data_IF_497127667407
#
_entry.id   IF_497127667407
#
_cell.length_a   1.000
_cell.length_b   1.000
_cell.length_c   1.000
_cell.angle_alpha   90.00
_cell.angle_beta   90.00
_cell.angle_gamma   90.00
#
_symmetry.space_group_name_H-M   'P 1'
#
loop_
_entity.id
_entity.type
_entity.pdbx_description
1 polymer ?
#
# COMPACT_ATOMS: atom_id res chain seq x y z
N UNK A 1 55.26 27.28 -41.75
CA UNK A 1 55.10 26.64 -40.32
C UNK A 1 54.04 27.87 -39.50
N UNK A 2 53.15 27.39 -39.69
CA UNK A 2 52.08 28.45 -38.29
C UNK A 2 52.82 28.41 -36.76
N UNK A 3 52.90 29.27 -36.39
CA UNK A 3 53.10 29.28 -35.42
C UNK A 3 51.81 29.20 -34.56
N UNK A 4 51.44 28.51 -33.97
CA UNK A 4 49.80 29.11 -32.80
C UNK A 4 50.31 30.02 -32.06
N UNK A 5 49.21 30.85 -32.36
CA UNK A 5 49.05 32.02 -31.20
C UNK A 5 49.30 31.61 -29.83
N UNK A 6 49.96 32.01 -29.16
CA UNK A 6 50.14 31.64 -27.73
C UNK A 6 48.90 31.66 -26.97
N UNK A 7 47.69 32.39 -27.02
CA UNK A 7 46.74 32.85 -26.42
C UNK A 7 46.15 31.90 -26.93
N UNK A 8 46.24 31.06 -27.77
CA UNK A 8 44.93 29.82 -28.87
C UNK A 8 45.64 28.97 -28.18
N UNK A 9 46.23 28.29 -27.62
CA UNK A 9 47.12 27.03 -26.86
C UNK A 9 46.82 26.95 -25.55
N UNK A 10 47.02 28.33 -25.21
CA UNK A 10 46.36 28.32 -23.48
C UNK A 10 44.95 28.06 -23.31
N UNK A 11 44.12 29.02 -24.14
CA UNK A 11 42.82 28.78 -24.20
C UNK A 11 41.98 26.81 -24.97
N UNK A 12 42.88 26.26 -25.49
CA UNK A 12 42.52 25.09 -25.54
C UNK A 12 43.35 24.42 -24.61
N UNK A 13 43.90 24.71 -24.00
CA UNK A 13 44.48 23.79 -22.36
C UNK A 13 43.83 24.08 -21.62
N UNK A 14 43.00 25.17 -21.18
CA UNK A 14 41.71 25.56 -19.91
C UNK A 14 40.80 24.23 -20.45
N UNK A 15 40.41 24.68 -21.82
CA UNK A 15 39.28 23.60 -22.42
C UNK A 15 39.33 21.88 -21.58
N UNK A 16 40.88 21.81 -22.52
CA UNK A 16 40.76 20.46 -21.97
C UNK A 16 40.99 19.97 -20.97
N UNK A 17 41.70 21.26 -20.40
CA UNK A 17 41.52 20.78 -18.60
C UNK A 17 40.10 20.38 -18.07
N UNK A 18 39.21 21.41 -18.60
CA UNK A 18 37.61 21.57 -17.87
C UNK A 18 36.89 20.13 -18.43
N UNK A 19 37.00 20.07 -19.65
CA UNK A 19 36.39 18.70 -20.15
C UNK A 19 37.00 17.38 -18.79
N UNK A 20 38.58 17.45 -19.13
CA UNK A 20 38.82 16.16 -18.20
C UNK A 20 38.20 16.45 -16.41
N UNK A 21 38.20 17.27 -15.81
CA UNK A 21 37.51 17.59 -14.70
C UNK A 21 35.59 16.74 -14.93
N UNK A 22 35.62 17.63 -16.28
CA UNK A 22 33.83 17.09 -16.44
C UNK A 22 33.41 15.56 -16.05
N UNK A 23 34.78 14.90 -16.99
CA UNK A 23 34.86 13.46 -17.12
C UNK A 23 34.84 12.46 -15.93
N UNK A 24 35.78 13.13 -14.67
CA UNK A 24 36.05 12.58 -13.40
C UNK A 24 35.16 12.04 -12.55
N UNK A 25 33.69 12.41 -12.90
CA UNK A 25 32.23 12.44 -12.00
C UNK A 25 31.50 11.41 -11.92
N UNK A 26 31.90 9.95 -12.76
CA UNK A 26 31.40 8.94 -12.42
C UNK A 26 32.06 7.79 -11.51
N UNK A 27 31.93 7.90 -10.06
CA UNK A 27 32.64 6.72 -9.40
C UNK A 27 31.21 5.21 -10.04
N UNK A 28 32.53 4.30 -10.47
CA UNK A 28 31.72 2.80 -10.64
C UNK A 28 32.33 2.19 -9.84
N UNK A 29 30.50 2.09 -8.75
CA UNK A 29 30.47 1.12 -7.98
C UNK A 29 30.74 -0.48 -8.79
N UNK A 30 31.42 -0.99 -8.14
CA UNK A 30 31.53 -2.31 -8.54
C UNK A 30 30.48 -3.64 -7.81
N UNK A 31 29.29 -4.03 -9.06
CA UNK A 31 28.30 -4.74 -9.01
C UNK A 31 28.48 -6.02 -7.66
N UNK A 32 29.73 -6.36 -8.05
CA UNK A 32 30.04 -7.96 -7.39
C UNK A 32 30.56 -7.59 -6.26
N UNK A 33 31.03 -6.73 -5.54
CA UNK A 33 31.07 -6.39 -4.01
C UNK A 33 29.68 -5.90 -3.43
N UNK A 34 28.67 -6.26 -3.91
CA UNK A 34 27.21 -5.72 -3.22
C UNK A 34 26.90 -6.82 -2.88
N UNK A 35 25.80 -6.66 -1.90
CA UNK A 35 24.52 -7.86 -1.70
C UNK A 35 23.27 -6.46 -2.02
N UNK A 36 21.96 -7.02 -2.50
CA UNK A 36 21.10 -6.21 -2.65
C UNK A 36 20.01 -6.80 -1.97
N UNK A 37 19.83 -5.70 -1.22
CA UNK A 37 18.47 -6.10 -0.48
C UNK A 37 17.24 -6.04 -0.93
N UNK A 38 15.78 -7.04 -1.02
CA UNK A 38 14.93 -7.13 -1.78
C UNK A 38 13.75 -6.71 -0.87
N UNK A 39 14.04 -6.90 0.35
CA UNK A 39 12.88 -6.83 1.31
C UNK A 39 13.83 -6.80 3.07
N UNK A 40 12.81 -6.27 3.66
CA UNK A 40 13.48 -6.33 5.18
C UNK A 40 12.20 -6.62 6.21
N UNK A 41 12.04 -7.10 6.89
CA UNK A 41 11.35 -7.66 8.08
C UNK A 41 11.87 -6.65 9.06
N UNK A 42 10.53 -6.15 10.02
CA UNK A 42 11.04 -5.96 11.45
C UNK A 42 10.08 -6.35 12.67
N UNK A 43 10.30 -7.00 13.44
CA UNK A 43 9.59 -7.51 14.26
C UNK A 43 10.45 -7.13 16.16
N UNK A 44 9.78 -7.08 16.85
CA UNK A 44 9.94 -7.07 18.29
C UNK A 44 11.24 -8.18 18.52
N UNK A 45 12.15 -7.92 19.01
CA UNK A 45 13.34 -8.80 19.97
C UNK A 45 12.39 -9.84 20.93
N UNK A 46 12.80 -10.77 20.50
CA UNK A 46 12.13 -11.93 21.84
C UNK A 46 12.90 -12.07 23.27
N UNK A 47 14.38 -11.22 23.14
CA UNK A 47 14.97 -11.67 24.03
C UNK A 47 15.62 -10.31 25.00
N UNK A 48 14.88 -8.99 24.25
CA UNK A 48 14.66 -7.92 25.34
C UNK A 48 13.93 -6.84 25.02
N UNK A 49 12.57 -6.83 25.82
CA UNK A 49 11.67 -5.57 25.85
C UNK A 49 11.89 -4.53 25.02
N UNK A 50 11.30 -3.58 23.92
CA UNK A 50 12.43 -2.68 22.97
C UNK A 50 12.88 -2.62 22.77
N UNK A 51 13.54 -3.74 22.08
CA UNK A 51 14.19 -3.82 20.95
C UNK A 51 14.03 -4.53 19.77
N UNK A 52 14.41 -4.76 18.58
CA UNK A 52 13.89 -5.03 17.66
C UNK A 52 14.78 -5.72 17.07
N UNK A 53 14.35 -6.92 16.18
CA UNK A 53 14.69 -8.31 15.16
C UNK A 53 14.23 -7.77 13.63
N UNK A 54 15.53 -7.35 13.13
CA UNK A 54 15.80 -6.62 11.88
C UNK A 54 16.19 -7.93 11.06
N UNK A 55 15.25 -8.36 10.00
CA UNK A 55 15.82 -9.13 8.86
C UNK A 55 15.87 -8.57 7.45
N UNK A 56 17.06 -8.88 6.92
CA UNK A 56 17.20 -8.62 5.64
C UNK A 56 17.18 -9.58 4.37
N UNK A 57 16.07 -9.27 3.80
CA UNK A 57 16.46 -10.63 2.33
C UNK A 57 16.99 -10.01 1.02
N UNK A 58 18.15 -11.09 0.74
CA UNK A 58 19.12 -10.57 0.00
C UNK A 58 18.77 -11.34 -1.15
N UNK A 59 19.30 -11.02 -2.65
CA UNK A 59 19.15 -11.23 -4.03
C UNK A 59 20.76 -11.78 -3.87
N UNK A 60 20.91 -13.19 -4.91
CA UNK A 60 21.65 -13.41 -4.87
C UNK A 60 21.93 -13.53 -6.61
N UNK A 61 22.20 -12.93 -7.01
CA UNK A 61 22.62 -12.77 -8.40
C UNK A 61 23.51 -14.03 -8.81
N UNK A 62 22.41 -14.58 -9.72
CA UNK A 62 22.72 -16.39 -10.46
C UNK A 62 23.45 -16.20 -11.33
N UNK A 63 24.60 -16.18 -11.03
CA UNK A 63 25.94 -16.09 -12.08
C UNK A 63 26.02 -16.46 -13.72
N UNK A 64 25.18 -17.34 -13.92
CA UNK A 64 24.65 -17.67 -15.45
C UNK A 64 23.48 -18.36 -16.11
N UNK A 65 23.38 -16.95 -17.29
CA UNK A 65 22.05 -17.09 -18.42
C UNK A 65 21.62 -18.85 -18.68
N UNK A 66 22.07 -19.36 -18.42
CA UNK A 66 22.20 -21.02 -19.61
C UNK A 66 21.70 -21.85 -18.34
N UNK A 67 21.43 -21.78 -16.66
CA UNK A 67 21.07 -23.04 -16.30
C UNK A 67 19.69 -22.06 -15.55
N UNK A 68 18.74 -22.40 -16.02
CA UNK A 68 17.31 -22.68 -14.82
C UNK A 68 17.40 -22.69 -13.50
N UNK A 69 18.26 -21.88 -12.65
CA UNK A 69 18.52 -21.72 -11.50
C UNK A 69 17.50 -21.14 -10.66
N UNK A 70 16.00 -21.15 -10.03
CA UNK A 70 15.75 -19.95 -9.39
C UNK A 70 16.53 -19.19 -8.76
N UNK A 71 16.28 -18.36 -8.32
CA UNK A 71 16.70 -17.44 -7.72
C UNK A 71 16.83 -17.20 -6.15
N UNK A 72 17.99 -17.82 -5.71
CA UNK A 72 18.14 -18.01 -4.62
C UNK A 72 18.43 -16.50 -3.69
N UNK A 73 18.10 -16.81 -2.13
CA UNK A 73 18.07 -15.66 -0.92
C UNK A 73 18.73 -16.04 -0.04
N UNK A 74 19.24 -15.37 0.66
CA UNK A 74 20.43 -14.98 1.83
C UNK A 74 19.45 -14.15 2.84
N UNK A 75 19.26 -14.19 3.89
CA UNK A 75 18.94 -13.94 5.34
C UNK A 75 19.56 -13.33 6.13
N UNK A 76 19.94 -12.61 6.53
CA UNK A 76 20.68 -11.94 7.65
C UNK A 76 19.71 -11.28 8.50
N UNK A 77 19.65 -11.57 9.63
CA UNK A 77 19.01 -11.50 10.93
C UNK A 77 19.65 -11.34 12.05
N UNK A 78 19.34 -9.98 12.89
CA UNK A 78 20.06 -9.59 14.33
C UNK A 78 19.51 -8.56 15.33
N UNK A 79 19.41 -8.70 16.42
CA UNK A 79 18.04 -8.45 17.33
C UNK A 79 19.12 -7.06 17.87
N UNK A 80 18.44 -5.81 17.83
CA UNK A 80 19.28 -4.16 18.38
C UNK A 80 18.66 -3.74 19.25
N UNK A 81 19.04 -2.81 19.87
CA UNK A 81 18.44 -1.82 20.87
C UNK A 81 17.48 -0.93 19.74
N UNK A 82 17.78 -1.00 18.36
CA UNK A 82 16.98 0.16 17.21
C UNK A 82 17.82 -0.67 16.25
N UNK A 83 16.89 -0.29 15.13
CA UNK A 83 17.13 -0.61 13.58
C UNK A 83 18.02 -0.07 13.34
N UNK A 84 19.19 1.30 13.75
CA UNK A 84 19.96 1.50 12.57
C UNK A 84 21.38 0.55 13.57
N UNK A 85 21.33 0.01 14.69
CA UNK A 85 21.93 -0.27 15.57
C UNK A 85 22.17 -2.67 14.66
N UNK A 86 21.18 -2.88 14.86
CA UNK A 86 20.86 -4.16 13.90
C UNK A 86 21.60 -3.95 12.85
N UNK A 87 21.16 -2.97 11.82
CA UNK A 87 21.33 -3.31 10.75
C UNK A 87 23.27 -2.78 10.10
N UNK A 88 23.70 -1.90 11.39
CA UNK A 88 25.23 -1.75 11.53
C UNK A 88 26.11 -3.09 11.82
N UNK A 89 25.45 -3.99 12.52
CA UNK A 89 25.73 -5.49 13.20
C UNK A 89 25.65 -6.33 11.73
N UNK A 90 24.46 -6.23 10.79
CA UNK A 90 24.78 -7.01 10.04
C UNK A 90 25.43 -6.55 9.15
N UNK A 91 26.20 -5.38 8.72
CA UNK A 91 26.87 -5.34 7.41
C UNK A 91 28.36 -5.79 8.36
N UNK A 92 28.32 -6.07 9.25
CA UNK A 92 29.77 -7.12 9.67
C UNK A 92 29.29 -8.38 9.47
N UNK A 93 28.49 -9.04 8.95
CA UNK A 93 28.31 -10.58 8.83
C UNK A 93 28.48 -10.76 7.21
N UNK A 94 28.91 -10.30 6.30
CA UNK A 94 29.53 -9.80 5.38
C UNK A 94 30.84 -9.22 4.73
N UNK A 95 31.40 -9.85 3.96
CA UNK A 95 32.54 -8.38 3.38
C UNK A 95 32.35 -7.61 1.80
N UNK A 96 30.96 -7.86 2.04
CA UNK A 96 30.02 -7.13 0.96
C UNK A 96 29.36 -5.76 1.08
N UNK A 97 29.30 -4.85 0.21
CA UNK A 97 28.41 -4.05 0.67
C UNK A 97 26.82 -4.06 0.56
N UNK A 98 26.10 -3.91 1.95
CA UNK A 98 24.43 -3.74 1.97
C UNK A 98 24.08 -2.32 0.73
N UNK A 99 23.08 -3.30 -0.25
CA UNK A 99 22.34 -1.79 -1.14
C UNK A 99 21.13 -1.99 -0.91
N UNK A 100 20.78 -0.71 -0.04
CA UNK A 100 19.44 -0.37 0.04
C UNK A 100 18.46 -0.49 -1.42
N UNK A 101 18.91 0.22 -1.66
CA UNK A 101 17.99 1.27 -3.37
C UNK A 101 17.55 0.13 -3.96
N UNK A 102 17.55 -1.04 -3.92
CA UNK A 102 16.58 -1.89 -4.52
C UNK A 102 15.49 -2.62 -3.44
N UNK A 103 15.22 -2.30 -2.08
CA UNK A 103 14.51 -2.37 -1.75
C UNK A 103 13.06 -1.96 -1.79
N UNK A 104 12.49 -3.60 -2.11
CA UNK A 104 11.20 -3.68 -2.59
C UNK A 104 9.70 -3.48 -1.55
N UNK A 105 9.94 -4.16 -0.54
CA UNK A 105 8.88 -4.28 0.26
C UNK A 105 9.44 -4.16 1.80
N UNK A 106 8.78 -3.60 2.45
CA UNK A 106 8.86 -3.56 4.11
C UNK A 106 8.16 -4.04 4.94
N UNK A 107 8.14 -5.40 5.67
CA UNK A 107 7.11 -5.52 6.58
C UNK A 107 7.58 -5.28 7.69
N UNK A 108 6.13 -4.61 8.39
CA UNK A 108 6.13 -4.42 9.94
C UNK A 108 5.32 -5.70 10.67
N UNK A 109 6.01 -6.24 11.99
CA UNK A 109 5.15 -6.91 12.74
C UNK A 109 4.01 -6.07 12.71
N UNK A 110 2.74 -6.00 13.34
CA UNK A 110 1.64 -5.54 13.70
C UNK A 110 1.69 -4.85 15.44
N UNK A 111 2.44 -5.95 16.31
CA UNK A 111 2.68 -5.51 17.42
C UNK A 111 3.58 -3.95 17.55
N UNK A 112 4.17 -4.12 16.59
CA UNK A 112 4.49 -2.46 16.61
C UNK A 112 4.05 -1.74 15.98
N UNK A 113 3.11 -1.82 15.39
CA UNK A 113 2.29 -0.51 14.61
C UNK A 113 1.33 0.27 15.81
N UNK A 114 1.20 -0.05 16.87
CA UNK A 114 0.75 0.64 18.06
C UNK A 114 1.57 1.80 18.45
N UNK A 115 2.53 2.02 18.58
CA UNK A 115 2.85 3.16 19.28
C UNK A 115 4.56 3.65 18.68
N UNK A 116 4.59 2.58 18.20
CA UNK A 116 6.32 2.66 17.12
C UNK A 116 6.43 2.74 15.93
N UNK A 117 5.34 2.82 15.12
CA UNK A 117 4.68 2.88 13.35
C UNK A 117 6.02 4.45 13.07
N UNK A 118 6.14 5.30 13.95
CA UNK A 118 6.33 6.45 13.04
C UNK A 118 8.22 6.42 13.49
N UNK A 119 8.60 5.86 14.37
CA UNK A 119 10.13 5.39 14.99
C UNK A 119 10.52 4.38 13.53
N UNK A 120 9.92 3.20 13.32
CA UNK A 120 10.01 2.39 12.28
C UNK A 120 10.41 3.44 10.95
N UNK A 121 9.17 4.07 10.87
CA UNK A 121 9.35 4.54 9.80
C UNK A 121 10.39 5.78 9.62
N UNK A 122 10.80 6.28 10.25
CA UNK A 122 11.56 7.32 10.17
C UNK A 122 12.97 6.90 9.87
N UNK A 123 13.60 5.67 10.62
CA UNK A 123 14.60 5.21 10.14
C UNK A 123 14.70 5.09 8.62
N UNK A 124 13.52 4.43 8.07
CA UNK A 124 14.18 4.17 6.49
C UNK A 124 13.66 5.42 5.94
N UNK A 125 12.78 6.02 5.78
CA UNK A 125 12.54 7.38 5.12
C UNK A 125 13.71 8.49 5.13
N UNK A 126 14.48 8.35 6.18
CA UNK A 126 16.26 9.71 6.42
C UNK A 126 17.02 8.51 6.15
N UNK A 127 16.88 7.11 5.48
CA UNK A 127 17.77 6.83 4.71
C UNK A 127 18.07 7.39 3.33
N UNK A 128 19.52 8.42 2.74
CA UNK A 128 19.40 8.70 1.43
C UNK A 128 19.81 7.57 0.14
N UNK A 129 19.81 6.56 1.10
CA UNK A 129 20.24 5.48 0.16
C UNK A 129 18.46 4.24 -0.38
N UNK A 130 17.53 4.69 0.44
CA UNK A 130 16.34 3.80 -0.14
C UNK A 130 15.24 4.84 -0.95
N UNK A 131 14.95 3.56 -1.49
CA UNK A 131 13.38 4.34 -2.15
C UNK A 131 12.16 4.61 -1.68
N UNK A 132 11.49 5.27 -2.10
CA UNK A 132 10.15 5.62 -0.71
C UNK A 132 9.20 5.32 -1.81
N UNK A 133 8.99 4.43 -2.64
CA UNK A 133 8.59 3.54 -3.64
C UNK A 133 8.50 1.97 -3.33
N UNK A 134 9.07 1.74 -2.13
CA UNK A 134 9.28 0.74 -1.41
C UNK A 134 7.50 0.54 -1.04
N UNK A 135 7.03 -1.13 -0.78
CA UNK A 135 5.38 -1.14 -0.48
C UNK A 135 5.67 -1.30 0.82
N UNK A 136 4.59 -1.11 2.03
CA UNK A 136 4.88 -0.71 3.15
C UNK A 136 3.76 -1.89 3.79
N UNK A 137 3.98 -3.19 4.82
CA UNK A 137 2.47 -4.05 5.14
C UNK A 137 3.12 -4.69 6.12
N UNK A 138 1.85 -5.04 6.97
CA UNK A 138 1.66 -5.87 8.15
C UNK A 138 1.83 -6.80 8.67
N UNK A 139 2.76 -7.46 9.28
CA UNK A 139 3.24 -8.80 8.77
C UNK A 139 2.09 -9.24 10.14
N UNK A 140 1.33 -10.59 10.35
CA UNK A 140 0.43 -10.74 11.15
C UNK A 140 0.91 -11.06 12.19
N UNK A 141 2.06 -12.08 11.81
CA UNK A 141 2.64 -12.97 13.38
C UNK A 141 4.53 -12.33 12.96
N UNK A 142 5.10 -12.57 12.17
CA UNK A 142 6.24 -12.42 12.14
C UNK A 142 6.73 -11.65 10.51
N UNK A 143 7.31 -10.68 10.78
CA UNK A 143 7.83 -9.98 9.30
C UNK A 143 9.27 -10.86 8.53
N UNK A 144 9.85 -11.64 9.56
CA UNK A 144 11.05 -12.42 9.09
C UNK A 144 10.25 -13.88 8.50
N UNK A 145 8.83 -14.55 9.03
CA UNK A 145 8.31 -15.70 8.53
C UNK A 145 7.75 -15.20 7.14
N UNK A 146 7.13 -13.93 7.37
CA UNK A 146 6.33 -13.42 6.30
C UNK A 146 7.52 -13.66 4.79
N UNK A 147 8.73 -13.19 5.05
CA UNK A 147 9.84 -12.83 3.84
C UNK A 147 10.74 -13.62 3.44
N UNK A 148 10.24 -15.07 4.34
CA UNK A 148 10.79 -16.45 4.51
C UNK A 148 9.78 -17.47 3.41
N UNK A 149 8.86 -17.56 3.00
CA UNK A 149 7.51 -17.61 2.67
C UNK A 149 8.07 -18.32 1.43
N UNK A 150 7.65 -19.23 1.13
CA UNK A 150 8.23 -19.72 -0.36
C UNK A 150 6.88 -20.20 -0.89
N UNK A 151 6.19 -19.49 -1.52
CA UNK A 151 4.89 -19.99 -1.94
C UNK A 151 5.01 -21.17 -3.70
N UNK A 152 4.78 -22.27 -3.16
CA UNK A 152 4.74 -23.56 -4.12
C UNK A 152 4.68 -23.16 -5.60
N UNK A 153 3.18 -22.49 -5.82
CA UNK A 153 2.41 -22.02 -6.88
C UNK A 153 3.19 -20.89 -7.76
N UNK A 154 4.71 -20.59 -7.66
CA UNK A 154 5.37 -20.01 -7.70
C UNK A 154 6.95 -20.45 -8.62
N UNK A 155 7.24 -20.48 -10.26
CA UNK A 155 8.40 -20.05 -10.40
C UNK A 155 9.80 -19.62 -9.85
N UNK A 156 9.41 -18.04 -10.14
CA UNK A 156 10.44 -17.48 -8.87
C UNK A 156 9.90 -16.81 -7.64
N UNK A 157 10.42 -17.69 -6.32
CA UNK A 157 9.95 -17.58 -5.40
C UNK A 157 10.43 -15.88 -4.59
N UNK A 158 11.03 -14.96 -5.64
CA UNK A 158 11.78 -13.68 -5.50
C UNK A 158 10.58 -12.31 -5.32
N UNK A 159 9.53 -12.47 -6.53
CA UNK A 159 8.43 -11.74 -7.03
C UNK A 159 7.34 -12.12 -6.04
N UNK A 160 7.07 -12.94 -5.03
CA UNK A 160 6.11 -13.35 -4.80
C UNK A 160 4.89 -12.30 -4.31
N UNK A 161 5.56 -12.13 -3.06
CA UNK A 161 5.32 -10.85 -1.96
C UNK A 161 5.20 -9.75 -3.02
N UNK A 162 5.96 -9.34 -3.65
CA UNK A 162 5.77 -8.09 -4.22
C UNK A 162 4.09 -7.70 -5.65
N UNK A 163 4.30 -9.27 -6.03
CA UNK A 163 2.95 -9.20 -7.02
C UNK A 163 2.30 -8.86 -6.74
N UNK A 164 1.69 -9.20 -4.93
CA UNK A 164 0.77 -8.59 -4.63
C UNK A 164 0.42 -7.06 -4.59
N UNK A 165 0.91 -6.10 -4.50
CA UNK A 165 1.11 -5.16 -4.45
C UNK A 165 1.40 -4.43 -5.86
N UNK A 166 2.17 -5.08 -6.94
CA UNK A 166 2.22 -4.94 -8.23
C UNK A 166 1.03 -4.19 -9.18
N UNK A 167 0.80 -3.35 -9.44
CA UNK A 167 -0.01 -2.79 -9.95
C UNK A 167 0.05 -3.33 -11.97
N UNK A 168 0.01 -4.42 -12.02
CA UNK A 168 0.08 -4.91 -13.15
C UNK A 168 -0.84 -5.07 -14.57
N UNK A 169 -2.42 -4.57 -13.79
CA UNK A 169 -3.63 -4.59 -14.28
C UNK A 169 -4.83 -5.18 -14.29
N UNK A 170 -4.46 -5.97 -12.99
CA UNK A 170 -5.03 -7.16 -12.04
C UNK A 170 -5.43 -6.49 -10.67
N UNK A 171 -5.27 -5.61 -10.34
CA UNK A 171 -5.37 -5.06 -9.15
C UNK A 171 -7.00 -6.07 -8.08
N UNK A 172 -6.37 -6.57 -7.48
CA UNK A 172 -7.64 -7.36 -6.31
C UNK A 172 -7.74 -6.20 -5.42
N UNK A 173 -9.43 -6.28 -5.72
CA UNK A 173 -9.74 -4.99 -4.90
C UNK A 173 -10.00 -5.13 -3.11
N UNK A 174 -9.71 -6.54 -2.98
CA UNK A 174 -9.05 -7.20 -1.54
C UNK A 174 -7.88 -7.00 -0.61
N UNK A 175 -6.92 -6.04 -1.66
CA UNK A 175 -5.71 -6.10 -1.25
C UNK A 175 -5.36 -4.09 -1.33
N UNK A 176 -4.56 -4.61 -0.34
CA UNK A 176 -4.33 -2.48 -0.25
C UNK A 176 -2.85 -2.75 -0.43
N UNK A 177 -2.05 -1.53 -1.17
CA UNK A 177 -1.20 -0.94 -2.04
C UNK A 177 -0.75 0.23 -1.01
N UNK A 178 0.33 0.15 -0.39
CA UNK A 178 0.78 1.44 0.46
C UNK A 178 2.12 1.31 -0.06
N UNK A 179 2.24 2.49 -0.20
CA UNK A 179 4.22 2.88 -0.46
C UNK A 179 4.46 3.55 0.73
N UNK A 180 5.57 3.66 1.13
CA UNK A 180 6.50 4.30 2.43
C UNK A 180 5.83 5.41 2.08
N UNK A 181 6.23 5.94 1.02
CA UNK A 181 6.29 7.61 0.59
C UNK A 181 4.58 8.38 1.10
N UNK A 182 3.70 7.14 0.93
CA UNK A 182 2.35 7.29 1.51
C UNK A 182 2.00 7.09 2.89
N UNK A 183 2.15 6.09 3.36
CA UNK A 183 2.74 5.97 4.82
C UNK A 183 2.97 7.06 5.65
N UNK A 184 4.17 7.39 5.02
CA UNK A 184 4.74 8.88 5.76
C UNK A 184 3.81 9.74 5.57
N UNK A 185 3.40 10.38 4.58
CA UNK A 185 2.17 11.51 4.46
C UNK A 185 1.19 11.28 5.60
N UNK A 186 0.48 10.20 5.16
CA UNK A 186 -0.62 10.03 5.71
C UNK A 186 -0.48 10.09 7.36
N UNK A 187 0.39 9.16 7.79
CA UNK A 187 0.83 9.47 9.01
C UNK A 187 1.07 11.05 9.96
N UNK A 188 1.61 12.04 8.83
CA UNK A 188 1.69 13.27 9.21
C UNK A 188 0.66 14.29 8.85
N UNK A 189 -0.23 13.87 8.73
CA UNK A 189 -1.41 14.59 8.22
C UNK A 189 -2.35 14.39 8.98
N UNK A 190 -2.93 15.54 9.78
CA UNK A 190 -4.08 15.18 10.04
C UNK A 190 -5.45 15.40 9.33
N UNK A 191 -6.14 14.51 9.39
CA UNK A 191 -7.86 13.95 8.90
C UNK A 191 -7.89 13.32 8.18
N UNK A 192 -6.67 12.28 8.25
CA UNK A 192 -6.04 10.84 7.59
C UNK A 192 -5.54 9.94 8.31
N UNK A 193 -5.93 8.76 8.49
CA UNK A 193 -5.58 7.72 8.83
C UNK A 193 -5.12 6.80 7.94
N UNK A 194 -3.80 6.37 7.80
CA UNK A 194 -3.15 5.63 6.98
C UNK A 194 -3.10 3.94 7.39
N UNK A 195 -3.53 3.31 6.03
CA UNK A 195 -3.90 1.68 5.84
C UNK A 195 -3.05 1.34 5.41
N UNK A 196 -2.94 -0.22 6.19
CA UNK A 196 -1.41 -1.33 5.28
C UNK A 196 -2.18 -2.40 4.92
N UNK A 197 -2.02 -2.86 4.44
CA UNK A 197 -2.41 -4.33 4.29
C UNK A 197 -1.55 -4.96 5.22
N UNK A 198 -2.40 -6.46 5.48
CA UNK A 198 -1.72 -7.37 6.50
C UNK A 198 -1.64 -8.00 5.67
N UNK A 199 -0.53 -8.54 5.75
CA UNK A 199 0.02 -10.40 5.41
C UNK A 199 0.68 -11.84 6.66
N UNK A 200 -0.82 -12.70 5.75
CA UNK A 200 -0.56 -13.33 6.83
C UNK A 200 0.31 -14.80 6.39
N UNK A 201 0.81 -15.69 6.69
CA UNK A 201 1.41 -17.23 6.49
C UNK A 201 0.70 -18.44 6.35
N UNK A 202 -0.02 -19.01 5.58
CA UNK A 202 -0.22 -20.32 6.34
C UNK A 202 0.88 -20.97 7.23
N UNK A 203 0.31 -21.89 7.99
CA UNK A 203 0.97 -23.32 9.25
C UNK A 203 2.16 -23.15 8.28
N UNK A 204 2.12 -24.04 6.78
CA UNK A 204 3.53 -24.51 6.48
C UNK A 204 4.72 -23.08 5.58
N UNK A 205 4.25 -21.85 5.86
CA UNK A 205 4.90 -21.06 4.82
C UNK A 205 4.40 -21.09 3.36
N UNK A 206 3.95 -22.03 2.93
CA UNK A 206 3.50 -22.66 1.68
C UNK A 206 2.67 -21.77 0.92
N UNK A 207 2.15 -20.68 1.24
CA UNK A 207 1.00 -19.57 0.90
C UNK A 207 1.32 -18.12 1.55
N UNK A 208 1.27 -17.59 0.86
CA UNK A 208 1.07 -15.68 1.54
C UNK A 208 -0.53 -15.68 1.25
N UNK A 209 -0.90 -15.27 2.21
CA UNK A 209 -2.87 -14.73 2.55
C UNK A 209 -2.76 -12.73 2.75
N UNK A 210 -3.44 -11.95 1.86
CA UNK A 210 -3.43 -10.58 1.43
C UNK A 210 -4.90 -10.24 1.04
N UNK A 211 -5.83 -10.25 2.09
CA UNK A 211 -6.96 -10.09 2.11
C UNK A 211 -7.46 -8.84 3.12
N UNK A 212 -6.77 -8.43 4.01
CA UNK A 212 -7.17 -7.52 4.97
C UNK A 212 -6.46 -6.47 5.17
N UNK A 213 -6.56 -5.62 5.80
CA UNK A 213 -5.77 -4.39 6.31
C UNK A 213 -6.23 -3.90 7.15
N UNK A 214 -5.25 -2.79 7.95
CA UNK A 214 -4.91 -2.48 9.17
C UNK A 214 -5.36 -1.12 8.91
N UNK A 215 -5.98 -0.38 9.64
CA UNK A 215 -5.99 1.05 10.07
C UNK A 215 -5.18 1.85 10.90
N UNK A 216 -3.96 1.89 10.83
CA UNK A 216 -2.73 2.54 11.63
C UNK A 216 -3.23 3.80 12.27
N UNK A 217 -3.43 4.57 13.35
CA UNK A 217 -3.32 5.30 14.12
C UNK A 217 -2.68 5.60 15.70
N UNK A 218 -1.22 6.60 15.65
CA UNK A 218 -0.46 6.68 16.79
C UNK A 218 -1.02 6.29 18.20
N UNK A 219 -0.71 5.75 18.97
CA UNK A 219 -0.53 5.37 20.28
C UNK A 219 -1.94 4.81 20.57
N UNK A 220 -2.80 4.10 19.51
CA UNK A 220 -4.02 3.01 19.44
C UNK A 220 -3.56 1.90 19.17
N UNK A 221 -3.99 0.46 19.14
CA UNK A 221 -4.58 -0.81 18.54
C UNK A 221 -4.76 -0.53 17.02
N UNK A 222 -3.83 -1.07 16.48
CA UNK A 222 -4.48 -0.97 15.18
C UNK A 222 -6.03 -1.62 14.85
N UNK A 223 -7.03 -0.89 14.05
CA UNK A 223 -8.02 -1.34 13.58
C UNK A 223 -8.06 -2.29 12.26
N UNK A 224 -8.26 -3.60 12.58
CA UNK A 224 -8.37 -4.28 11.72
C UNK A 224 -9.74 -4.38 10.43
N UNK A 225 -9.64 -4.40 9.47
CA UNK A 225 -10.81 -4.35 8.34
C UNK A 225 -10.60 -5.59 8.12
N UNK A 226 -12.03 -6.10 8.00
CA UNK A 226 -11.86 -7.66 7.50
C UNK A 226 -11.77 -7.56 5.83
N UNK A 227 -11.73 -9.00 5.05
CA UNK A 227 -11.58 -8.75 3.77
C UNK A 227 -12.81 -8.42 3.16
N UNK A 228 -14.37 -8.08 3.58
CA UNK A 228 -15.35 -7.04 3.34
C UNK A 228 -15.10 -5.93 3.07
N UNK A 229 -14.63 -5.54 4.25
CA UNK A 229 -14.35 -3.93 4.32
C UNK A 229 -13.28 -3.39 3.83
N UNK A 230 -11.87 -4.11 3.91
CA UNK A 230 -11.17 -3.85 3.17
C UNK A 230 -10.91 -3.43 1.52
N UNK A 231 -12.20 -3.79 1.01
CA UNK A 231 -13.07 -3.89 -0.44
C UNK A 231 -13.84 -2.54 -0.78
N UNK A 232 -14.25 -2.29 0.60
CA UNK A 232 -14.81 -1.30 0.97
C UNK A 232 -14.21 0.03 0.91
N UNK A 233 -12.98 0.19 1.60
CA UNK A 233 -12.18 1.08 1.76
C UNK A 233 -11.34 1.51 0.24
N UNK A 234 -11.18 0.08 -0.35
CA UNK A 234 -10.54 0.54 -1.86
C UNK A 234 -11.13 1.00 -3.29
N UNK A 235 -12.94 0.28 -2.60
CA UNK A 235 -13.70 0.77 -3.95
C UNK A 235 -13.95 2.47 -3.13
N UNK A 236 -13.61 2.60 -2.16
CA UNK A 236 -14.32 4.69 -1.96
C UNK A 236 -12.94 5.08 -1.77
N UNK A 237 -11.97 4.70 -1.93
CA UNK A 237 -10.49 5.28 -1.85
C UNK A 237 -9.63 5.43 -3.41
N UNK A 238 -9.81 4.51 -3.79
CA UNK A 238 -9.38 3.75 -5.03
C UNK A 238 -9.90 3.95 -6.41
N UNK A 239 -11.60 3.90 -6.51
CA UNK A 239 -12.55 4.00 -7.21
C UNK A 239 -12.45 1.96 -7.65
N UNK A 240 -11.74 1.00 -7.13
CA UNK A 240 -12.00 -0.20 -7.73
C UNK A 240 -12.81 -0.82 -7.86
N UNK A 241 -12.97 -1.42 -8.74
CA UNK A 241 -14.14 -2.62 -8.97
C UNK A 241 -13.24 -4.18 -9.13
N UNK A 242 -13.82 -5.20 -9.82
CA UNK A 242 -13.46 -6.55 -10.08
C UNK A 242 -13.87 -7.19 -9.09
N UNK A 243 -15.63 -6.77 -8.05
CA UNK A 243 -15.83 -7.73 -7.35
C UNK A 243 -17.16 -8.12 -7.35
N UNK A 244 -17.62 -8.51 -6.66
CA UNK A 244 -19.12 -9.57 -6.93
C UNK A 244 -20.03 -8.27 -5.29
N UNK A 245 -21.62 -8.71 -5.55
CA UNK A 245 -22.56 -8.61 -4.90
C UNK A 245 -23.66 -9.66 -4.80
N UNK A 246 -23.98 -10.01 -3.87
CA UNK A 246 -25.25 -10.94 -4.02
C UNK A 246 -26.87 -10.20 -4.15
N UNK A 247 -27.32 -10.22 -4.40
CA UNK A 247 -28.52 -9.39 -4.82
C UNK A 247 -29.98 -10.71 -4.34
N UNK A 248 -31.03 -10.67 -4.35
CA UNK A 248 -31.74 -11.62 -4.22
C UNK A 248 -33.40 -11.02 -4.87
N UNK A 249 -34.25 -11.92 -5.83
CA UNK A 249 -35.23 -11.15 -6.25
C UNK A 249 -36.19 -12.31 -6.20
N UNK A 250 -37.76 -12.01 -5.80
CA UNK A 250 -38.42 -13.11 -5.77
C UNK A 250 -37.64 -14.67 -5.49
N UNK A 251 -36.82 -14.95 -4.62
CA UNK A 251 -36.47 -16.11 -4.10
C UNK A 251 -35.37 -16.69 -5.13
N UNK A 252 -34.88 -15.98 -6.09
CA UNK A 252 -33.72 -16.42 -6.63
C UNK A 252 -32.47 -14.99 -6.57
N UNK A 253 -31.48 -15.94 -5.73
CA UNK A 253 -30.13 -15.33 -5.85
C UNK A 253 -29.15 -15.15 -7.14
N UNK A 254 -28.95 -13.78 -7.01
CA UNK A 254 -28.52 -13.28 -8.27
C UNK A 254 -26.79 -12.91 -7.89
N UNK A 255 -26.10 -12.89 -8.15
CA UNK A 255 -24.54 -12.59 -8.07
C UNK A 255 -24.27 -11.24 -9.51
N UNK A 256 -24.30 -9.86 -8.98
CA UNK A 256 -23.91 -8.76 -9.90
C UNK A 256 -22.40 -8.83 -9.70
N UNK A 257 -21.35 -9.00 -10.77
CA UNK A 257 -20.08 -8.45 -10.44
C UNK A 257 -19.83 -6.81 -11.17
N UNK A 258 -18.94 -5.89 -10.31
CA UNK A 258 -18.64 -4.51 -10.27
C UNK A 258 -17.48 -4.31 -11.37
N UNK A 259 -17.74 -4.32 -13.16
CA UNK A 259 -16.30 -3.87 -13.60
C UNK A 259 -15.49 -2.52 -13.18
N UNK A 260 -16.47 -1.64 -13.32
CA UNK A 260 -16.00 0.01 -12.73
C UNK A 260 -16.62 0.59 -11.78
N UNK A 261 -16.08 1.25 -10.83
CA UNK A 261 -16.46 1.88 -10.09
C UNK A 261 -16.11 3.43 -10.07
N UNK A 262 -16.81 4.61 -10.20
CA UNK A 262 -16.12 6.09 -9.59
C UNK A 262 -16.79 6.85 -8.22
N UNK A 263 -15.95 6.82 -7.38
CA UNK A 263 -16.39 7.84 -6.20
C UNK A 263 -16.50 8.87 -6.30
N UNK A 264 -17.45 9.94 -5.77
CA UNK A 264 -17.13 11.65 -6.09
C UNK A 264 -17.71 11.87 -4.48
N UNK A 265 -17.12 12.61 -3.63
CA UNK A 265 -17.86 13.46 -2.53
C UNK A 265 -17.78 14.82 -2.37
N UNK A 266 -18.44 15.30 -1.41
CA UNK A 266 -18.63 16.56 -0.76
C UNK A 266 -18.81 16.87 0.32
N UNK A 267 -18.30 17.47 1.53
CA UNK A 267 -18.04 17.69 2.97
C UNK A 267 -19.24 18.78 2.92
N UNK A 268 -20.44 19.11 2.95
CA UNK A 268 -21.60 20.44 3.06
C UNK A 268 -20.97 20.56 4.65
N UNK A 269 -20.99 22.00 4.83
CA UNK A 269 -20.59 22.64 5.52
C UNK A 269 -21.35 24.39 5.52
N UNK A 270 -21.82 24.72 7.06
CA UNK A 270 -22.72 25.83 7.01
C UNK A 270 -21.87 26.58 8.61
N UNK A 271 -21.76 27.50 8.09
CA UNK A 271 -20.49 28.38 8.86
C UNK A 271 -18.94 27.93 9.13
N UNK A 272 -19.11 27.60 8.05
CA UNK A 272 -17.23 26.73 7.96
C UNK A 272 -17.66 25.33 8.98
N UNK A 273 -18.63 24.91 10.00
CA UNK A 273 -18.53 24.13 10.06
C UNK A 273 -19.59 22.75 9.35
N UNK A 274 -19.01 21.33 9.48
CA UNK A 274 -19.11 20.28 8.77
C UNK A 274 -20.42 20.08 9.29
N UNK A 275 -21.63 19.69 8.40
CA UNK A 275 -23.26 19.10 8.67
C UNK A 275 -23.28 17.69 7.77
N UNK A 276 -22.50 17.65 7.04
CA UNK A 276 -23.30 16.13 6.22
C UNK A 276 -21.73 16.13 5.01
N UNK A 277 -22.04 14.86 5.05
CA UNK A 277 -20.81 14.13 4.15
C UNK A 277 -21.96 13.30 2.72
N UNK A 278 -21.28 14.18 1.78
CA UNK A 278 -22.27 13.71 0.53
C UNK A 278 -21.60 13.19 -0.39
N UNK A 279 -22.31 11.77 -0.50
CA UNK A 279 -21.04 10.97 -1.52
C UNK A 279 -22.12 9.86 -2.56
N UNK A 280 -21.77 10.58 -4.18
CA UNK A 280 -22.11 10.05 -5.40
C UNK A 280 -21.33 8.88 -5.54
N UNK A 281 -22.16 7.55 -5.81
CA UNK A 281 -20.94 6.69 -6.24
C UNK A 281 -21.65 5.64 -7.25
N UNK A 282 -21.04 5.52 -8.71
CA UNK A 282 -21.28 5.10 -9.85
C UNK A 282 -20.89 4.18 -10.36
N UNK A 283 -21.44 2.85 -10.75
CA UNK A 283 -21.12 1.64 -10.78
C UNK A 283 -21.58 1.12 -12.45
N UNK A 284 -20.86 0.08 -12.59
CA UNK A 284 -21.06 -0.75 -13.59
C UNK A 284 -20.64 -1.62 -14.22
N UNK A 285 -21.50 -2.94 -13.72
CA UNK A 285 -21.43 -4.09 -13.79
C UNK A 285 -22.57 -4.86 -14.94
N UNK A 286 -22.34 -6.56 -14.01
CA UNK A 286 -23.27 -7.21 -15.10
C UNK A 286 -23.40 -8.31 -14.25
N UNK A 287 -25.03 -9.56 -14.17
CA UNK A 287 -25.08 -10.11 -13.85
C UNK A 287 -24.07 -11.86 -14.38
N UNK A 288 -23.53 -12.32 -13.64
CA UNK A 288 -22.74 -13.43 -13.62
C UNK A 288 -23.17 -14.90 -13.28
N UNK A 289 -23.95 -14.99 -12.49
CA UNK A 289 -24.71 -15.92 -11.86
C UNK A 289 -26.31 -15.61 -10.92
N UNK A 290 -26.92 -16.44 -11.46
CA UNK A 290 -28.54 -16.72 -10.95
C UNK A 290 -28.76 -18.24 -11.02
N UNK A 291 -29.63 -18.56 -10.07
CA UNK A 291 -30.10 -19.61 -9.49
C UNK A 291 -31.47 -20.00 -10.73
N UNK A 292 -31.89 -18.88 -11.00
CA UNK A 292 -33.26 -19.10 -12.14
C UNK A 292 -32.93 -18.41 -13.28
N UNK A 293 -33.65 -18.59 -14.42
CA UNK A 293 -33.90 -17.57 -15.34
C UNK A 293 -34.24 -16.15 -15.31
N UNK A 294 -33.29 -15.23 -15.92
CA UNK A 294 -33.09 -13.86 -15.26
C UNK A 294 -34.52 -13.38 -16.78
N UNK A 295 -35.12 -12.62 -16.83
CA UNK A 295 -35.67 -11.56 -17.55
C UNK A 295 -34.98 -9.98 -17.66
N UNK A 296 -34.68 -9.50 -18.94
CA UNK A 296 -34.35 -8.47 -19.28
C UNK A 296 -35.33 -7.42 -18.87
N UNK A 297 -36.74 -7.45 -18.86
CA UNK A 297 -37.57 -6.56 -18.59
C UNK A 297 -37.60 -6.54 -17.48
N UNK A 298 -36.70 -6.98 -16.30
CA UNK A 298 -35.99 -6.57 -14.80
C UNK A 298 -35.24 -6.01 -14.52
N UNK A 299 -34.47 -5.84 -15.70
CA UNK A 299 -33.11 -5.47 -15.52
C UNK A 299 -33.10 -3.52 -14.33
N UNK A 300 -33.53 -2.82 -14.52
CA UNK A 300 -34.02 -1.93 -13.73
C UNK A 300 -34.49 -2.53 -12.22
N UNK A 301 -35.34 -3.77 -11.83
CA UNK A 301 -35.22 -4.01 -10.63
C UNK A 301 -34.38 -4.65 -10.01
N UNK A 302 -32.89 -5.30 -10.72
CA UNK A 302 -31.75 -5.69 -10.43
C UNK A 302 -31.00 -4.48 -10.34
N UNK A 303 -30.69 -3.35 -11.29
CA UNK A 303 -30.19 -2.30 -10.46
C UNK A 303 -30.35 -2.09 -9.17
N UNK A 304 -31.28 -1.45 -9.20
CA UNK A 304 -32.50 -1.07 -7.57
C UNK A 304 -31.75 -1.85 -6.52
N UNK A 305 -31.60 -2.99 -6.60
CA UNK A 305 -31.43 -4.28 -5.92
C UNK A 305 -30.05 -3.84 -5.33
N UNK A 306 -29.53 -4.30 -6.66
CA UNK A 306 -27.92 -4.13 -6.61
C UNK A 306 -27.18 -2.44 -5.93
N UNK A 307 -28.38 -1.48 -6.28
CA UNK A 307 -28.15 -0.11 -5.60
C UNK A 307 -27.95 -0.01 -3.70
N UNK A 308 -29.53 -0.98 -3.37
CA UNK A 308 -29.53 -0.71 -1.94
C UNK A 308 -28.77 -1.96 -0.87
N UNK A 309 -28.42 -2.52 -1.65
CA UNK A 309 -27.20 -3.76 -1.76
C UNK A 309 -25.70 -3.02 -1.43
N UNK A 310 -25.53 -2.54 -2.14
CA UNK A 310 -24.04 -1.52 -2.33
C UNK A 310 -23.98 -0.05 -1.05
N UNK A 311 -25.44 0.34 -1.32
CA UNK A 311 -25.61 1.71 -0.12
C UNK A 311 -25.56 0.78 1.12
N UNK A 312 -26.32 -0.20 1.40
CA UNK A 312 -25.95 -0.88 2.79
C UNK A 312 -24.19 -1.27 3.25
N UNK A 313 -23.58 -1.56 2.24
CA UNK A 313 -21.99 -2.28 2.40
C UNK A 313 -21.21 -1.09 2.74
N UNK A 314 -21.32 -0.46 2.00
CA UNK A 314 -20.54 1.55 1.99
C UNK A 314 -21.12 2.18 3.11
N UNK A 315 -22.25 2.04 3.72
CA UNK A 315 -22.66 2.71 4.99
C UNK A 315 -22.38 2.08 6.32
N UNK A 316 -22.25 0.73 6.16
CA UNK A 316 -21.49 0.01 7.35
C UNK A 316 -20.30 0.06 7.18
N UNK A 317 -19.27 0.30 6.62
CA UNK A 317 -17.97 0.86 6.53
C UNK A 317 -17.48 1.98 7.10
N UNK A 318 -18.69 2.93 6.50
CA UNK A 318 -18.28 4.32 6.74
C UNK A 318 -18.45 4.66 8.14
N UNK A 319 -19.44 3.86 8.58
CA UNK A 319 -20.25 3.89 10.31
C UNK A 319 -19.25 3.41 11.17
N UNK A 320 -18.81 2.08 10.65
CA UNK A 320 -17.62 1.36 11.24
C UNK A 320 -16.57 2.07 11.62
N UNK A 321 -16.01 2.52 11.02
CA UNK A 321 -14.86 3.46 11.07
C UNK A 321 -14.70 5.03 11.47
N UNK A 322 -16.29 5.84 11.60
CA UNK A 322 -16.62 6.50 11.53
C UNK A 322 -16.78 6.31 13.55
N UNK A 323 -17.46 5.21 14.34
CA UNK A 323 -17.66 4.65 15.41
C UNK A 323 -15.96 5.10 16.61
N UNK A 324 -14.96 4.27 15.48
CA UNK A 324 -13.98 3.95 16.10
C UNK A 324 -13.12 5.51 15.70
N UNK A 325 -13.43 6.30 15.68
CA UNK A 325 -12.93 7.91 15.21
C UNK A 325 -11.90 8.33 14.65
N UNK A 326 -12.19 6.95 13.31
CA UNK A 326 -10.60 6.96 12.31
C UNK A 326 -11.20 6.96 10.86
N UNK A 327 -10.78 7.94 9.97
CA UNK A 327 -10.84 8.48 8.48
C UNK A 327 -9.79 8.06 7.54
N UNK A 328 -9.87 7.01 7.51
CA UNK A 328 -9.14 6.26 6.33
C UNK A 328 -9.63 6.97 4.38
N UNK A 329 -10.15 7.34 4.74
CA UNK A 329 -10.60 8.07 3.41
C UNK A 329 -10.27 9.48 3.51
N UNK A 330 -9.81 10.02 4.68
CA UNK A 330 -9.43 11.20 4.45
C UNK A 330 -10.50 12.39 4.26
N UNK A 331 -11.79 12.14 4.95
CA UNK A 331 -12.89 13.41 4.72
C UNK A 331 -12.20 14.69 5.60
N UNK A 332 -11.38 14.50 6.64
CA UNK A 332 -11.20 15.83 7.61
C UNK A 332 -9.82 16.14 7.45
N UNK A 333 -9.03 15.58 6.29
CA UNK A 333 -7.72 16.17 5.27
C UNK A 333 -8.52 17.05 4.53
N UNK A 334 -9.44 16.66 3.64
CA UNK A 334 -10.56 17.14 2.80
C UNK A 334 -11.16 18.95 3.17
N UNK A 335 -11.16 18.48 4.40
CA UNK A 335 -11.62 19.28 5.04
C UNK A 335 -11.23 20.77 5.20
N UNK A 336 -10.13 20.05 5.96
CA UNK A 336 -8.83 21.12 6.41
C UNK A 336 -8.43 21.71 5.46
N UNK A 337 -8.26 20.91 3.99
CA UNK A 337 -7.79 22.03 2.94
C UNK A 337 -9.01 23.05 2.43
N UNK A 338 -9.81 22.86 2.59
CA UNK A 338 -10.90 23.81 2.29
C UNK A 338 -10.81 25.39 3.19
N UNK A 339 -10.05 24.95 4.55
CA UNK A 339 -9.98 26.02 5.91
C UNK A 339 -8.73 26.17 6.21
N UNK A 340 -7.48 26.21 5.11
CA UNK A 340 -6.23 26.68 5.65
C UNK A 340 -6.03 27.72 6.18
N UNK A 341 -6.76 28.38 6.34
CA UNK A 341 -6.25 29.81 7.29
C UNK A 341 -6.92 29.67 8.91
N UNK A 342 -7.67 28.90 9.19
CA UNK A 342 -8.03 28.73 10.51
C UNK A 342 -7.51 27.69 11.22
N UNK A 343 -7.01 28.00 12.19
CA UNK A 343 -6.40 27.14 13.09
C UNK A 343 -7.06 26.30 13.70
N UNK A 344 -8.40 26.48 14.27
CA UNK A 344 -9.62 25.53 14.41
C UNK A 344 -9.98 24.70 13.83
N UNK A 345 -9.52 24.82 12.34
CA UNK A 345 -10.63 23.72 11.64
C UNK A 345 -10.56 22.10 11.76
N UNK A 346 -9.30 21.58 12.28
CA UNK A 346 -9.53 20.00 13.06
C UNK A 346 -10.07 20.00 14.49
N UNK A 347 -10.49 20.69 14.85
CA UNK A 347 -10.92 20.90 16.07
C UNK A 347 -12.43 20.87 15.93
N UNK A 348 -13.00 21.91 15.16
CA UNK A 348 -14.72 21.65 14.63
C UNK A 348 -14.34 19.98 13.91
N UNK A 349 -13.64 19.85 13.24
CA UNK A 349 -13.87 18.70 11.98
C UNK A 349 -14.10 17.41 13.36
N UNK A 350 -12.97 17.33 14.27
CA UNK A 350 -13.18 16.20 15.40
C UNK A 350 -14.47 16.19 15.92
N UNK A 351 -14.66 17.18 16.72
CA UNK A 351 -16.04 17.78 17.41
C UNK A 351 -17.34 17.21 16.72
N UNK A 352 -17.25 17.40 15.28
CA UNK A 352 -18.75 16.98 14.34
C UNK A 352 -18.25 15.65 13.76
N UNK A 353 -17.60 14.95 13.11
CA UNK A 353 -17.34 13.69 12.92
C UNK A 353 -17.92 12.77 12.92
N UNK A 354 -18.16 12.17 14.36
CA UNK A 354 -18.18 11.22 14.86
C UNK A 354 -20.15 11.60 14.71
N UNK A 355 -20.86 12.52 14.47
CA UNK A 355 -22.45 12.57 14.10
C UNK A 355 -22.62 13.45 12.94
N UNK A 356 -21.67 12.99 12.13
CA UNK A 356 -22.00 13.12 10.38
C UNK A 356 -23.16 12.68 9.73
N UNK A 357 -24.00 13.13 9.33
CA UNK A 357 -24.56 12.19 8.33
C UNK A 357 -23.93 11.41 6.96
N UNK A 358 -23.71 10.92 6.24
CA UNK A 358 -23.31 10.02 5.71
C UNK A 358 -25.11 10.41 4.25
N UNK A 359 -24.99 10.83 3.54
CA UNK A 359 -25.97 11.03 2.41
C UNK A 359 -25.22 10.30 1.24
N UNK A 360 -25.36 9.20 0.53
CA UNK A 360 -25.50 8.22 -0.26
C UNK A 360 -26.20 8.11 -1.77
N UNK A 361 -26.13 8.51 -2.35
CA UNK A 361 -26.31 8.19 -3.88
C UNK A 361 -25.75 7.32 -4.56
N UNK A 362 -26.62 5.85 -4.87
CA UNK A 362 -25.47 4.91 -5.52
C UNK A 362 -26.24 4.92 -6.64
N UNK A 363 -25.85 4.34 -8.13
CA UNK A 363 -26.03 4.50 -8.83
C UNK A 363 -25.71 3.31 -9.84
N UNK A 364 -25.93 1.92 -9.79
CA UNK A 364 -25.63 0.90 -10.58
C UNK A 364 -26.32 1.01 -12.12
N UNK A 365 -25.60 0.18 -12.99
CA UNK A 365 -25.54 -0.09 -14.01
C UNK A 365 -25.17 -1.32 -14.80
N UNK A 366 -25.98 -2.31 -14.67
CA UNK A 366 -26.19 -3.71 -15.28
C UNK A 366 -26.55 -3.32 -16.80
N UNK A 367 -24.91 -4.02 -17.33
CA UNK A 367 -25.01 -4.13 -19.18
C UNK A 367 -25.56 -5.40 -19.63
N UNK A 368 -25.51 -6.25 -19.06
CA UNK A 368 -26.24 -7.24 -19.57
C UNK A 368 -26.86 -8.52 -18.08
N UNK A 369 -27.24 -9.66 -18.11
CA UNK A 369 -27.68 -10.75 -17.54
C UNK A 369 -27.08 -11.72 -17.72
N UNK A 370 -25.70 -11.49 -18.24
CA UNK A 370 -24.63 -12.43 -19.03
C UNK A 370 -24.97 -13.04 -20.27
N UNK A 371 -24.04 -14.06 -19.86
CA UNK A 371 -23.73 -14.83 -22.01
C UNK A 371 -24.92 -15.61 -22.14
N UNK A 372 -25.65 -16.22 -21.28
CA UNK A 372 -26.99 -17.09 -21.18
C UNK A 372 -28.62 -16.37 -21.31
N UNK A 373 -28.99 -16.31 -22.23
CA UNK A 373 -30.06 -16.20 -22.44
C UNK A 373 -31.14 -17.31 -22.12
#
# INVERSE_FOLDING_TARGET
MYLLDRRKVVFLCVIFIQCILLLAGCGFKDIDNRLFIIGIGVDPSEKEEGHYKVTLKLSIPVGSIKQEKKPSYQYLVHEGENIEEAVRILETHTDKTLEFGHTKIIMVNEALLENNIKDVMDYFVRRGDMQLIAWVGAAKESAEEVLRAEPKAEEAVSTSITRFFDNTGTESPYIVSTFMFELRRNSHSLGIDPVLPIVETNDDGSQLIVNKSLIVQEGRVPFELSSRLTREYNTLAHNLGGYSYKIEFEGNNIVVNIGKTKVKYKIVTENKKPTAINMKIEMTGEIIESDKDLSLNNLEKYNKLAEDEVKKHVLEFLTTVQKEKLDPIGFGLKYRTMHINNKDTMNKWNEAYLELPFDLKVEVDLKSTGTIE
#
